data_IF_626276414237
#
_entry.id   IF_626276414237
#
_cell.length_a   1.000
_cell.length_b   1.000
_cell.length_c   1.000
_cell.angle_alpha   90.00
_cell.angle_beta   90.00
_cell.angle_gamma   90.00
#
_symmetry.space_group_name_H-M   'P 1'
#
loop_
_entity.id
_entity.type
_entity.pdbx_description
1 polymer ?
#
# COMPACT_ATOMS: atom_id res chain seq x y z
N UNK A 1 -21.05 8.69 -8.18
CA UNK A 1 -21.26 7.37 -7.80
C UNK A 1 -21.85 6.64 -8.83
N UNK A 2 -22.70 6.35 -9.82
CA UNK A 2 -22.68 5.46 -11.28
C UNK A 2 -21.96 5.67 -12.13
N UNK A 3 -21.18 6.74 -12.55
CA UNK A 3 -20.17 6.42 -13.44
C UNK A 3 -19.12 6.15 -12.96
N UNK A 4 -18.51 6.17 -11.64
CA UNK A 4 -17.73 5.38 -11.04
C UNK A 4 -17.80 4.14 -10.75
N UNK A 5 -19.06 3.85 -10.71
CA UNK A 5 -18.99 2.03 -10.21
C UNK A 5 -18.64 1.39 -11.80
N UNK A 6 -19.41 2.38 -12.88
CA UNK A 6 -19.45 1.33 -14.42
C UNK A 6 -17.83 1.86 -15.07
N UNK A 7 -16.88 2.21 -14.54
CA UNK A 7 -15.64 2.70 -14.90
C UNK A 7 -15.66 3.64 -15.87
N UNK A 8 -16.62 4.84 -15.73
CA UNK A 8 -16.93 6.00 -17.02
C UNK A 8 -16.22 6.65 -16.26
N UNK A 9 -16.27 6.90 -15.07
CA UNK A 9 -15.40 8.39 -14.49
C UNK A 9 -14.48 7.39 -13.28
N UNK A 10 -12.78 8.17 -13.05
CA UNK A 10 -12.09 7.60 -12.03
C UNK A 10 -12.34 7.92 -11.23
N UNK A 11 -12.78 7.40 -9.57
CA UNK A 11 -12.94 7.76 -8.18
C UNK A 11 -12.39 9.43 -7.81
N UNK A 12 -11.44 9.66 -8.20
CA UNK A 12 -10.35 11.28 -7.75
C UNK A 12 -11.11 11.89 -8.80
N UNK A 13 -11.85 11.62 -10.10
CA UNK A 13 -12.28 13.02 -10.70
C UNK A 13 -13.86 12.95 -10.54
N UNK A 14 -13.96 12.59 -9.91
CA UNK A 14 -16.23 12.30 -9.86
C UNK A 14 -15.53 13.37 -8.36
N UNK A 15 -14.97 13.04 -7.10
CA UNK A 15 -14.23 14.21 -6.24
C UNK A 15 -13.62 15.30 -6.15
N UNK A 16 -12.74 15.22 -7.30
CA UNK A 16 -12.46 16.57 -7.89
C UNK A 16 -13.59 17.42 -8.38
N UNK A 17 -14.70 17.03 -9.33
CA UNK A 17 -15.54 17.69 -9.75
C UNK A 17 -16.49 18.17 -8.43
N UNK A 18 -16.92 17.64 -7.87
CA UNK A 18 -17.41 17.68 -6.69
C UNK A 18 -16.53 19.18 -5.57
N UNK A 19 -15.80 18.49 -5.25
CA UNK A 19 -14.98 19.37 -5.16
C UNK A 19 -14.59 20.95 -5.40
N UNK A 20 -14.84 21.15 -6.90
CA UNK A 20 -14.75 22.59 -7.53
C UNK A 20 -16.52 22.59 -8.29
N UNK A 21 -17.58 21.98 -7.76
CA UNK A 21 -18.29 22.19 -7.70
C UNK A 21 -19.77 24.06 -7.16
N UNK A 22 -18.78 24.12 -5.75
CA UNK A 22 -19.10 24.70 -4.76
C UNK A 22 -18.24 25.40 -4.32
N UNK A 23 -17.32 26.86 -5.39
CA UNK A 23 -16.00 26.94 -4.97
C UNK A 23 -16.03 28.06 -3.67
N UNK A 24 -16.99 28.69 -3.37
CA UNK A 24 -17.51 29.36 -2.56
C UNK A 24 -17.64 28.68 -1.27
N UNK A 25 -18.01 27.73 -0.84
CA UNK A 25 -18.33 26.78 0.08
C UNK A 25 -16.83 26.49 1.00
N UNK A 26 -16.66 26.40 2.42
CA UNK A 26 -15.90 25.89 3.30
C UNK A 26 -15.78 24.56 2.82
N UNK A 27 -16.51 23.56 2.93
CA UNK A 27 -16.90 22.18 3.10
C UNK A 27 -18.69 22.05 1.96
N UNK A 28 -18.65 20.89 1.53
CA UNK A 28 -19.43 20.35 0.64
C UNK A 28 -19.88 18.69 1.44
N UNK A 29 -21.20 18.79 1.72
CA UNK A 29 -21.85 17.75 2.10
C UNK A 29 -21.76 16.60 0.97
N UNK A 30 -21.62 14.99 0.48
CA UNK A 30 -22.10 14.13 0.09
C UNK A 30 -23.10 12.83 0.70
N UNK A 31 -23.38 11.96 -0.35
CA UNK A 31 -23.56 10.58 0.42
C UNK A 31 -22.45 9.38 -0.44
N UNK A 32 -22.23 9.05 0.24
CA UNK A 32 -21.37 7.39 -0.48
C UNK A 32 -22.35 6.33 -0.16
N UNK A 33 -23.33 6.07 -1.13
CA UNK A 33 -24.25 5.44 -0.61
C UNK A 33 -25.06 5.26 0.70
N UNK A 34 -25.22 5.07 1.88
CA UNK A 34 -26.34 5.47 2.66
C UNK A 34 -25.32 6.30 3.77
N UNK A 35 -24.24 6.61 3.50
CA UNK A 35 -23.19 7.16 4.31
C UNK A 35 -22.96 8.71 3.94
N UNK A 36 -23.07 9.56 5.31
CA UNK A 36 -22.59 11.24 4.71
C UNK A 36 -21.10 10.78 4.47
N UNK A 37 -20.27 12.20 4.13
CA UNK A 37 -19.54 12.26 3.57
C UNK A 37 -19.31 13.75 3.75
N UNK A 38 -17.72 14.40 4.55
CA UNK A 38 -18.11 15.76 4.04
C UNK A 38 -16.61 16.17 3.67
N UNK A 39 -17.10 16.54 2.10
CA UNK A 39 -15.55 16.83 1.31
C UNK A 39 -15.04 18.59 2.34
N UNK A 40 -13.96 18.65 3.19
CA UNK A 40 -13.54 20.08 3.06
C UNK A 40 -12.34 20.33 2.55
N UNK A 41 -12.71 22.08 2.51
CA UNK A 41 -12.05 22.73 1.17
C UNK A 41 -11.33 23.65 1.72
N UNK A 42 -11.83 24.05 3.08
CA UNK A 42 -11.07 25.08 3.78
C UNK A 42 -10.05 24.60 4.94
N UNK A 43 -8.64 25.15 4.50
CA UNK A 43 -7.44 25.35 4.81
C UNK A 43 -7.40 25.05 6.43
N UNK A 44 -8.59 26.02 7.42
CA UNK A 44 -8.16 25.99 8.83
C UNK A 44 -9.31 24.95 8.87
N UNK A 45 -10.52 24.20 8.53
CA UNK A 45 -10.90 22.98 8.93
C UNK A 45 -9.99 22.09 8.84
N UNK A 46 -8.78 22.09 7.16
CA UNK A 46 -8.21 20.90 7.03
C UNK A 46 -6.89 20.99 8.54
N UNK A 47 -6.81 21.81 8.91
CA UNK A 47 -5.60 22.00 10.02
C UNK A 47 -6.32 21.62 11.30
N UNK A 48 -7.56 22.18 11.69
CA UNK A 48 -8.64 21.52 12.78
C UNK A 48 -8.74 20.51 13.38
N UNK A 49 -9.30 19.77 11.66
CA UNK A 49 -9.21 18.32 11.93
C UNK A 49 -7.93 17.76 12.09
N UNK A 50 -6.87 17.88 11.13
CA UNK A 50 -5.68 17.31 10.74
C UNK A 50 -4.88 17.00 12.35
N UNK A 51 -4.85 18.35 13.06
CA UNK A 51 -3.87 18.56 13.66
C UNK A 51 -4.84 19.18 15.18
N UNK A 52 -5.48 20.03 15.14
CA UNK A 52 -5.79 20.89 16.27
C UNK A 52 -6.71 19.96 17.10
N UNK A 53 -7.59 19.12 16.37
CA UNK A 53 -8.60 18.51 16.76
C UNK A 53 -8.54 16.95 16.57
N UNK A 54 -7.54 16.70 16.51
CA UNK A 54 -7.09 15.09 15.80
C UNK A 54 -7.06 13.99 16.60
N UNK A 55 -7.57 14.18 17.79
CA UNK A 55 -8.02 13.04 18.66
C UNK A 55 -9.16 12.81 18.39
N UNK A 56 -10.10 13.58 18.12
CA UNK A 56 -11.14 13.03 17.60
C UNK A 56 -11.61 12.59 16.17
N UNK A 57 -10.10 12.47 15.75
CA UNK A 57 -10.66 12.39 14.60
C UNK A 57 -9.57 11.32 13.79
N UNK A 58 -9.20 10.22 14.85
CA UNK A 58 -7.60 9.02 14.71
C UNK A 58 -8.45 8.03 13.52
N UNK A 59 -9.88 7.66 13.33
CA UNK A 59 -10.14 6.14 12.69
C UNK A 59 -10.10 6.62 11.23
N UNK A 60 -9.52 5.72 10.28
CA UNK A 60 -9.92 5.69 8.87
C UNK A 60 -10.79 4.70 9.15
N UNK A 61 -11.74 5.08 7.34
CA UNK A 61 -13.01 3.76 7.35
C UNK A 61 -12.25 2.48 6.96
N UNK A 62 -13.10 1.67 7.27
CA UNK A 62 -12.73 0.06 7.50
C UNK A 62 -14.00 -0.20 7.10
N UNK A 63 -13.60 -1.11 5.88
CA UNK A 63 -14.57 -2.00 5.42
C UNK A 63 -14.73 -3.38 5.38
N UNK A 64 -13.54 -3.94 6.06
CA UNK A 64 -12.79 -5.36 6.33
C UNK A 64 -12.76 -6.00 7.95
N UNK A 65 -13.53 -7.38 8.03
CA UNK A 65 -13.08 -7.56 9.35
C UNK A 65 -12.13 -8.50 9.90
N UNK A 66 -11.47 -7.59 10.60
CA UNK A 66 -9.31 -7.70 11.20
C UNK A 66 -9.81 -10.13 11.53
N UNK A 67 -10.73 -9.93 11.85
CA UNK A 67 -10.53 -11.78 12.76
C UNK A 67 -10.62 -12.64 10.51
N UNK A 68 -11.12 -12.04 9.97
CA UNK A 68 -11.63 -12.83 8.86
C UNK A 68 -10.72 -13.00 7.82
N UNK A 69 -9.53 -11.06 7.57
CA UNK A 69 -8.53 -10.86 6.71
C UNK A 69 -7.79 -9.94 7.63
N UNK A 70 -7.07 -10.98 8.43
CA UNK A 70 -6.04 -9.93 9.72
C UNK A 70 -4.74 -9.23 8.57
N UNK A 71 -4.13 -10.03 7.39
CA UNK A 71 -3.50 -8.71 6.68
C UNK A 71 -3.81 -7.62 6.12
N UNK A 72 -5.10 -7.43 6.20
CA UNK A 72 -5.90 -6.32 5.31
C UNK A 72 -6.51 -5.51 6.94
N UNK A 73 -7.07 -6.49 7.86
CA UNK A 73 -7.93 -5.64 8.53
C UNK A 73 -6.69 -5.30 9.89
N UNK A 74 -5.55 -5.74 10.20
CA UNK A 74 -4.83 -4.99 10.91
C UNK A 74 -3.71 -4.59 10.46
N UNK A 75 -3.46 -3.63 9.16
CA UNK A 75 -2.54 -2.73 8.87
C UNK A 75 -2.67 -1.46 9.64
N UNK A 76 -1.91 -1.04 9.31
CA UNK A 76 -1.73 0.60 10.06
C UNK A 76 -2.49 1.43 9.64
N UNK A 77 -3.32 1.65 8.59
CA UNK A 77 -4.32 2.50 7.95
C UNK A 77 -5.82 1.76 8.39
N UNK A 78 -5.91 0.74 9.12
CA UNK A 78 -7.02 -0.09 9.51
C UNK A 78 -7.38 0.05 11.12
N UNK A 79 -6.04 -0.06 11.02
CA UNK A 79 -6.28 -0.31 13.17
C UNK A 79 -6.91 1.32 13.81
N UNK A 80 -7.40 0.93 14.85
CA UNK A 80 -8.16 2.11 15.11
C UNK A 80 -8.29 2.64 17.05
N UNK A 81 -7.81 3.49 17.09
CA UNK A 81 -8.13 4.58 18.66
C UNK A 81 -6.76 3.65 19.17
N UNK A 82 -6.44 3.59 20.50
CA UNK A 82 -5.21 2.72 21.66
C UNK A 82 -4.34 2.12 20.49
N UNK A 83 -4.66 0.77 19.54
CA UNK A 83 -4.05 -0.03 19.22
C UNK A 83 -3.23 0.46 17.78
N UNK A 84 -4.15 1.20 17.23
CA UNK A 84 -3.36 2.01 16.07
C UNK A 84 -2.28 2.83 17.09
N UNK A 85 -1.84 3.58 18.17
CA UNK A 85 -1.13 4.84 18.56
C UNK A 85 -0.20 3.96 18.71
N UNK A 86 0.01 2.64 19.06
CA UNK A 86 0.57 1.50 19.88
C UNK A 86 1.39 1.19 18.69
N UNK A 87 0.82 0.68 17.75
CA UNK A 87 1.37 0.02 16.62
C UNK A 87 2.57 1.53 15.70
N UNK A 88 1.94 2.56 15.74
CA UNK A 88 2.29 3.35 14.96
C UNK A 88 3.67 3.66 15.49
N UNK A 89 3.53 4.11 17.00
CA UNK A 89 4.65 4.22 17.83
C UNK A 89 5.71 3.20 17.58
N UNK A 90 5.47 2.38 17.39
CA UNK A 90 6.40 0.87 17.69
C UNK A 90 6.84 0.95 15.97
N UNK A 91 6.59 1.26 14.79
CA UNK A 91 7.12 1.30 13.44
C UNK A 91 7.62 2.63 13.23
N UNK A 92 6.98 4.02 13.83
CA UNK A 92 8.18 4.98 13.85
C UNK A 92 9.47 4.86 13.37
N UNK A 93 10.34 4.21 14.80
CA UNK A 93 11.72 4.24 14.72
C UNK A 93 12.39 3.71 13.33
N UNK A 94 11.66 3.05 12.68
CA UNK A 94 12.11 1.95 11.75
C UNK A 94 12.77 3.35 10.75
N UNK A 95 11.82 4.10 10.34
CA UNK A 95 12.04 5.36 9.69
C UNK A 95 13.06 6.41 9.91
N UNK A 96 13.64 6.35 11.27
CA UNK A 96 14.46 7.78 11.65
C UNK A 96 15.94 7.72 10.41
N UNK A 97 16.08 9.26 10.47
CA UNK A 97 16.67 9.36 9.34
C UNK A 97 18.22 8.53 9.45
N UNK A 98 18.79 8.37 10.87
CA UNK A 98 19.63 7.51 11.19
C UNK A 98 19.25 6.03 10.70
N UNK A 99 18.22 5.55 10.56
CA UNK A 99 17.73 3.59 10.23
C UNK A 99 17.58 4.26 8.23
N UNK A 100 17.02 5.19 7.92
CA UNK A 100 17.02 5.97 6.66
C UNK A 100 18.25 5.35 6.13
N UNK A 101 19.58 5.93 7.01
CA UNK A 101 20.85 6.62 6.11
C UNK A 101 21.34 4.67 6.11
N UNK A 102 21.35 3.85 6.89
CA UNK A 102 21.86 2.56 6.39
C UNK A 102 21.31 1.56 5.26
N UNK A 103 20.35 2.17 5.27
CA UNK A 103 19.03 1.22 4.33
C UNK A 103 19.92 1.97 3.09
N UNK A 104 20.05 2.86 3.28
CA UNK A 104 20.74 3.43 1.62
C UNK A 104 21.54 2.60 0.93
N UNK A 105 22.79 1.99 1.33
CA UNK A 105 23.31 1.32 0.67
C UNK A 105 22.51 0.09 -0.13
N UNK A 106 21.49 -0.56 0.10
CA UNK A 106 20.82 -1.44 -0.31
C UNK A 106 19.75 -1.03 -1.09
N UNK A 107 19.22 0.33 -1.62
CA UNK A 107 18.50 0.82 -2.32
C UNK A 107 19.63 1.21 -3.41
N UNK A 108 20.22 2.35 -3.52
CA UNK A 108 21.62 1.92 -4.31
C UNK A 108 21.71 0.73 -5.36
N UNK A 109 22.14 -0.07 -4.23
CA UNK A 109 23.14 -1.49 -5.11
C UNK A 109 21.43 -1.75 -5.77
N UNK A 110 20.05 -1.82 -5.42
CA UNK A 110 18.80 -1.96 -5.87
C UNK A 110 19.12 -1.13 -7.52
N UNK A 111 19.54 0.35 -7.52
CA UNK A 111 19.73 1.08 -8.46
C UNK A 111 20.78 0.59 -9.27
N UNK A 112 21.45 0.63 -9.08
CA UNK A 112 22.81 0.14 -10.12
C UNK A 112 22.50 -1.58 -10.71
N UNK A 113 21.76 -2.36 -10.00
CA UNK A 113 21.27 -3.91 -10.62
C UNK A 113 20.18 -3.26 -11.36
N UNK A 114 19.71 -2.22 -11.48
CA UNK A 114 18.55 -1.78 -12.61
C UNK A 114 19.66 -1.41 -13.65
N UNK A 115 20.20 -0.50 -13.35
CA UNK A 115 21.08 0.23 -14.56
C UNK A 115 22.11 -0.87 -15.80
N UNK A 116 22.45 -2.21 -15.19
CA UNK A 116 22.96 -3.06 -15.14
C UNK A 116 22.01 -3.97 -16.19
N UNK A 117 20.99 -3.99 -15.39
CA UNK A 117 20.09 -4.77 -16.44
C UNK A 117 19.42 -3.94 -18.02
N UNK A 118 19.34 -2.54 -17.63
CA UNK A 118 19.25 -2.20 -18.85
C UNK A 118 19.92 -2.01 -19.77
N UNK A 119 21.36 -2.07 -19.54
CA UNK A 119 22.29 -1.83 -20.30
C UNK A 119 22.35 -3.07 -21.13
N UNK A 120 22.34 -4.23 -20.58
CA UNK A 120 22.30 -5.87 -21.07
C UNK A 120 21.36 -5.90 -21.78
N UNK A 121 20.03 -5.10 -21.57
CA UNK A 121 18.80 -5.45 -22.42
C UNK A 121 19.28 -4.74 -24.02
N UNK A 122 19.68 -2.98 -23.48
CA UNK A 122 20.31 -2.72 -24.93
C UNK A 122 21.14 -3.38 -25.94
N UNK A 123 21.99 -3.91 -25.24
CA UNK A 123 23.29 -4.72 -25.72
C UNK A 123 22.49 -5.39 -26.56
N UNK A 124 22.02 -6.65 -25.94
CA UNK A 124 21.07 -7.51 -26.56
C UNK A 124 19.78 -6.90 -27.60
N UNK A 125 19.29 -5.86 -27.57
CA UNK A 125 18.30 -5.24 -28.75
C UNK A 125 19.10 -5.21 -30.02
N UNK A 126 18.53 -5.96 -31.33
CA UNK A 126 18.86 -5.58 -32.47
C UNK A 126 18.72 -4.16 -33.02
N UNK A 127 18.14 -3.34 -32.18
CA UNK A 127 17.94 -1.58 -31.92
C UNK A 127 18.90 -0.76 -31.52
N UNK A 128 18.95 0.34 -32.26
CA UNK A 128 19.70 1.14 -31.07
C UNK A 128 18.94 2.43 -29.79
N UNK A 129 17.44 1.90 -29.64
CA UNK A 129 16.59 2.29 -28.75
C UNK A 129 16.06 1.11 -28.21
N UNK A 130 15.89 1.18 -26.97
CA UNK A 130 14.81 -0.11 -26.08
C UNK A 130 13.69 0.93 -25.92
N UNK A 131 12.25 0.26 -26.17
CA UNK A 131 11.36 0.53 -25.34
C UNK A 131 11.13 -0.03 -24.04
N UNK A 132 10.22 0.88 -23.25
CA UNK A 132 10.58 0.61 -21.81
C UNK A 132 8.61 1.17 -21.31
N UNK A 133 7.90 -0.33 -20.51
CA UNK A 133 7.13 0.10 -19.68
C UNK A 133 8.01 0.97 -18.33
N UNK A 134 7.48 2.00 -18.08
CA UNK A 134 7.77 2.58 -17.25
C UNK A 134 7.33 2.56 -15.67
N UNK A 135 6.17 2.14 -15.79
CA UNK A 135 5.33 1.67 -14.58
C UNK A 135 6.03 0.76 -14.09
N UNK A 136 5.68 -0.48 -14.90
CA UNK A 136 6.66 -1.88 -14.22
C UNK A 136 7.43 -1.27 -14.14
N UNK A 137 8.71 -0.94 -14.71
CA UNK A 137 10.00 -0.57 -14.40
C UNK A 137 10.12 0.20 -13.25
N UNK A 138 9.27 1.28 -12.53
CA UNK A 138 9.70 1.89 -11.43
C UNK A 138 8.77 0.91 -10.40
N UNK A 139 7.39 0.13 -10.93
CA UNK A 139 6.91 -0.97 -9.72
C UNK A 139 7.95 -2.16 -8.98
N UNK A 140 8.57 -2.75 -10.32
CA UNK A 140 9.64 -3.30 -10.01
C UNK A 140 10.92 -3.11 -8.58
N UNK A 141 11.65 -2.05 -9.39
CA UNK A 141 12.44 -1.39 -8.83
C UNK A 141 12.14 -1.12 -7.07
N UNK A 142 10.90 -0.18 -6.75
CA UNK A 142 10.46 0.01 -5.65
C UNK A 142 10.08 -1.29 -5.04
N UNK A 143 9.32 -2.35 -5.32
CA UNK A 143 9.64 -3.87 -4.64
C UNK A 143 10.51 -4.40 -4.19
N UNK A 144 11.43 -4.35 -5.16
CA UNK A 144 12.71 -4.58 -4.93
C UNK A 144 13.51 -4.39 -3.43
N UNK A 145 13.83 -2.56 -3.80
CA UNK A 145 13.55 -1.60 -2.39
C UNK A 145 12.94 -2.15 -1.16
N UNK A 146 11.95 -2.39 -1.62
CA UNK A 146 11.17 -3.24 -0.24
C UNK A 146 11.36 -4.35 0.22
N UNK A 147 11.98 -5.48 -0.50
CA UNK A 147 12.28 -6.41 -0.77
C UNK A 147 13.49 -6.48 0.30
N UNK A 148 14.89 -5.75 -0.03
CA UNK A 148 15.93 -5.44 0.59
C UNK A 148 15.50 -4.92 1.86
N UNK A 149 15.20 -3.78 1.39
CA UNK A 149 15.11 -2.96 2.94
C UNK A 149 14.12 -3.72 4.53
N UNK A 150 12.72 -3.91 3.96
CA UNK A 150 12.06 -4.34 5.13
C UNK A 150 12.24 -5.47 5.10
N UNK A 151 12.55 -6.97 3.88
CA UNK A 151 12.54 -8.32 4.16
C UNK A 151 13.77 -8.75 4.27
N UNK A 152 14.85 -7.69 4.38
CA UNK A 152 15.75 -8.59 3.96
C UNK A 152 16.37 -9.13 3.07
N UNK A 153 14.98 -9.47 1.92
CA UNK A 153 15.78 -10.14 0.95
C UNK A 153 16.05 -9.44 -0.29
N UNK A 154 16.89 -10.07 -0.78
CA UNK A 154 17.96 -9.95 -2.09
C UNK A 154 16.56 -10.13 -3.32
N UNK A 155 16.39 -9.58 -3.83
CA UNK A 155 14.93 -9.81 -4.84
C UNK A 155 15.55 -9.20 -6.30
N UNK A 156 15.67 -9.68 -7.46
CA UNK A 156 16.01 -9.49 -8.77
C UNK A 156 14.84 -9.63 -10.09
N UNK A 157 13.61 -8.53 -9.18
CA UNK A 157 12.62 -8.97 -10.40
C UNK A 157 12.44 -8.51 -11.24
N UNK A 158 13.63 -7.31 -12.44
CA UNK A 158 14.35 -7.60 -13.38
C UNK A 158 14.70 -8.14 -14.39
N UNK A 159 15.31 -8.91 -13.81
CA UNK A 159 16.10 -10.21 -14.58
C UNK A 159 15.66 -11.40 -14.32
N UNK A 160 14.28 -11.43 -13.43
CA UNK A 160 13.82 -12.97 -12.83
C UNK A 160 12.16 -11.93 -13.50
N UNK A 161 11.73 -12.15 -14.48
CA UNK A 161 10.34 -11.67 -14.65
C UNK A 161 9.25 -12.44 -13.66
N UNK A 162 9.24 -13.92 -13.26
CA UNK A 162 8.50 -14.58 -12.90
C UNK A 162 8.66 -14.40 -11.10
N UNK A 163 9.66 -13.71 -10.80
CA UNK A 163 9.47 -13.78 -9.32
C UNK A 163 8.56 -13.39 -8.50
N UNK A 164 8.42 -14.92 -7.62
CA UNK A 164 7.60 -14.74 -6.43
C UNK A 164 7.11 -13.46 -5.95
N UNK A 165 8.25 -13.18 -5.11
CA UNK A 165 7.83 -11.58 -4.13
C UNK A 165 7.12 -10.76 -5.02
N UNK A 166 7.89 -10.30 -6.37
CA UNK A 166 7.09 -9.52 -6.95
C UNK A 166 5.65 -9.45 -7.41
N UNK A 167 4.70 -10.79 -7.55
CA UNK A 167 3.61 -11.26 -7.88
C UNK A 167 3.02 -11.34 -6.85
N UNK A 168 3.56 -11.59 -5.73
CA UNK A 168 2.88 -11.56 -4.60
C UNK A 168 2.71 -10.08 -4.28
N UNK A 169 3.30 -9.18 -4.69
CA UNK A 169 3.67 -7.61 -4.25
C UNK A 169 2.72 -6.89 -4.93
N UNK A 170 2.93 -7.64 -6.42
CA UNK A 170 1.44 -6.76 -6.84
C UNK A 170 0.29 -7.21 -6.69
N UNK A 171 -0.09 -8.37 -6.69
CA UNK A 171 -1.63 -8.77 -6.05
C UNK A 171 -1.61 -8.16 -5.05
N UNK A 172 -0.89 -7.50 -3.65
CA UNK A 172 -1.17 -6.74 -2.25
C UNK A 172 -1.57 -5.53 -2.98
N UNK A 173 -0.87 -5.21 -3.96
CA UNK A 173 -0.89 -3.80 -4.00
C UNK A 173 -1.62 -2.76 -5.23
N UNK A 174 -2.29 -3.97 -5.98
CA UNK A 174 -3.14 -4.07 -7.11
C UNK A 174 -4.74 -4.29 -7.09
N UNK A 175 -5.96 -3.34 -6.46
CA UNK A 175 -6.97 -3.55 -6.54
C UNK A 175 -7.46 -3.94 -7.96
N UNK A 176 -7.80 -5.14 -8.27
CA UNK A 176 -8.33 -5.57 -9.38
C UNK A 176 -10.38 -5.07 -9.25
N UNK A 177 -10.85 -5.06 -10.30
CA UNK A 177 -11.75 -5.22 -10.46
C UNK A 177 -13.09 -5.59 -9.34
N UNK A 178 -12.55 -7.30 -9.20
CA UNK A 178 -13.17 -7.73 -8.03
C UNK A 178 -13.22 -7.05 -6.33
N UNK A 179 -11.41 -6.82 -6.24
CA UNK A 179 -11.50 -6.17 -4.92
C UNK A 179 -12.01 -5.16 -5.00
N UNK A 180 -12.01 -4.04 -5.96
CA UNK A 180 -12.85 -2.95 -5.87
C UNK A 180 -14.51 -2.86 -5.94
N UNK A 181 -15.12 -3.97 -6.54
CA UNK A 181 -16.32 -4.28 -6.43
C UNK A 181 -16.92 -4.58 -4.87
N UNK A 182 -15.86 -5.42 -4.33
CA UNK A 182 -16.26 -5.91 -2.66
C UNK A 182 -15.83 -4.64 -1.98
N UNK A 183 -14.52 -3.83 -1.91
CA UNK A 183 -14.41 -2.21 -1.39
C UNK A 183 -15.82 -1.62 -1.37
N UNK A 184 -16.67 -1.75 -2.65
CA UNK A 184 -17.68 -0.73 -2.86
C UNK A 184 -19.10 -1.49 -2.06
N UNK A 185 -19.34 -2.86 -2.01
CA UNK A 185 -20.02 -3.74 -1.32
C UNK A 185 -19.86 -3.86 0.23
N UNK A 186 -18.52 -3.61 0.56
CA UNK A 186 -18.42 -3.45 2.07
C UNK A 186 -18.99 -2.10 2.07
N UNK A 187 -18.91 -0.76 1.52
CA UNK A 187 -18.79 0.43 1.51
C UNK A 187 -20.68 0.55 2.01
N UNK A 188 -21.09 -0.40 0.63
CA UNK A 188 -22.70 0.22 0.70
C UNK A 188 -23.37 -0.56 1.67
N UNK A 189 -23.01 -2.20 1.92
CA UNK A 189 -23.52 -3.45 2.47
C UNK A 189 -22.88 -3.92 3.44
N UNK A 190 -22.41 -3.40 4.47
CA UNK A 190 -21.19 -3.46 5.58
C UNK A 190 -21.86 -4.99 6.39
N UNK A 191 -23.25 -5.22 6.53
CA UNK A 191 -23.71 -6.53 6.99
C UNK A 191 -23.18 -7.64 6.42
N UNK A 192 -23.54 -7.53 5.01
CA UNK A 192 -23.53 -8.35 3.88
C UNK A 192 -22.09 -8.99 4.04
N UNK A 193 -20.84 -8.10 4.09
CA UNK A 193 -19.82 -8.29 3.68
C UNK A 193 -19.30 -9.07 5.42
N UNK A 194 -19.87 -8.22 6.68
CA UNK A 194 -19.76 -9.61 7.36
C UNK A 194 -19.96 -10.89 7.90
N UNK A 195 -21.28 -10.95 6.95
CA UNK A 195 -21.84 -12.04 6.83
C UNK A 195 -20.71 -13.16 5.97
N UNK A 196 -20.61 -12.46 4.82
CA UNK A 196 -20.37 -13.73 3.77
C UNK A 196 -18.58 -13.93 3.89
N UNK A 197 -17.67 -13.70 5.03
CA UNK A 197 -16.85 -14.13 5.10
C UNK A 197 -15.78 -13.70 3.95
N UNK A 198 -16.02 -12.65 3.71
CA UNK A 198 -15.23 -12.08 2.33
C UNK A 198 -13.45 -11.82 2.77
N UNK A 199 -12.60 -12.06 2.37
CA UNK A 199 -11.31 -11.65 2.38
C UNK A 199 -11.02 -10.88 0.65
N UNK A 200 -9.98 -9.95 1.20
CA UNK A 200 -9.41 -9.05 0.34
C UNK A 200 -8.26 -9.94 -0.21
N UNK A 201 -7.62 -9.96 0.60
CA UNK A 201 -6.34 -11.34 0.00
C UNK A 201 -6.66 -12.34 0.32
N UNK A 202 -5.64 -13.26 -0.95
CA UNK A 202 -5.83 -14.67 -0.75
C UNK A 202 -5.13 -15.10 0.42
N UNK A 203 -5.75 -16.64 0.47
CA UNK A 203 -4.97 -17.02 1.76
C UNK A 203 -3.64 -17.30 1.41
N UNK A 204 -3.23 -17.74 -0.19
CA UNK A 204 -1.89 -17.81 -0.52
C UNK A 204 -0.63 -16.57 -0.25
N UNK A 205 -1.65 -15.59 -0.75
CA UNK A 205 -1.11 -14.43 -0.53
C UNK A 205 -0.64 -13.84 1.17
N UNK A 206 -1.53 -14.08 1.65
CA UNK A 206 -1.56 -13.72 2.98
C UNK A 206 -0.10 -14.76 3.74
N UNK A 207 -0.70 -15.89 3.66
CA UNK A 207 0.17 -17.16 3.82
C UNK A 207 2.09 -16.90 3.28
N UNK A 208 2.09 -16.30 2.25
CA UNK A 208 3.13 -16.33 1.94
C UNK A 208 3.82 -15.38 2.51
N UNK A 209 3.44 -13.76 2.81
CA UNK A 209 4.56 -12.73 3.50
C UNK A 209 4.05 -13.50 5.55
N UNK A 210 3.16 -14.00 5.50
CA UNK A 210 3.35 -14.43 7.15
C UNK A 210 4.78 -15.71 7.40
N UNK A 211 4.47 -16.48 6.49
CA UNK A 211 5.49 -17.35 6.31
C UNK A 211 6.84 -16.81 6.22
N UNK A 212 6.96 -15.85 4.98
CA UNK A 212 8.10 -15.23 4.81
C UNK A 212 8.74 -14.22 5.96
N UNK A 213 7.77 -13.42 6.50
CA UNK A 213 8.74 -12.95 8.00
C UNK A 213 8.71 -13.92 8.95
N UNK A 214 7.97 -14.73 9.46
CA UNK A 214 7.86 -15.54 10.59
C UNK A 214 9.44 -16.19 10.18
N UNK A 215 9.94 -17.07 8.84
CA UNK A 215 11.14 -17.40 8.56
C UNK A 215 12.75 -16.24 8.60
N UNK A 216 11.87 -15.40 8.44
CA UNK A 216 13.37 -14.61 8.45
C UNK A 216 13.40 -14.30 9.48
N UNK A 217 12.76 -14.06 10.71
CA UNK A 217 12.28 -13.69 11.95
C UNK A 217 13.89 -15.15 13.16
N UNK A 218 12.81 -16.25 12.38
CA UNK A 218 13.94 -17.60 12.84
C UNK A 218 15.16 -17.73 12.65
N UNK A 219 15.16 -17.70 10.95
CA UNK A 219 16.97 -17.60 10.57
C UNK A 219 17.97 -16.65 11.52
N UNK A 220 17.22 -15.33 11.78
CA UNK A 220 18.16 -14.17 12.07
C UNK A 220 18.59 -14.64 13.43
N UNK A 221 17.63 -15.14 14.41
CA UNK A 221 17.90 -16.00 15.55
C UNK A 221 18.91 -17.06 15.98
N UNK A 222 18.66 -17.77 14.89
CA UNK A 222 19.47 -19.07 14.61
C UNK A 222 21.20 -18.79 14.39
N UNK A 223 21.02 -17.79 13.14
CA UNK A 223 22.17 -18.07 12.47
C UNK A 223 23.10 -16.17 13.14
N UNK A 224 22.49 -15.62 13.78
CA UNK A 224 23.06 -14.22 14.86
C UNK A 224 23.05 -12.93 13.46
N UNK A 225 22.27 -13.20 12.59
CA UNK A 225 22.39 -12.21 11.57
C UNK A 225 21.96 -10.95 12.22
N UNK A 226 22.95 -10.11 11.77
CA UNK A 226 22.60 -8.39 12.28
C UNK A 226 22.75 -7.52 10.45
N UNK A 227 21.51 -7.86 10.47
CA UNK A 227 21.40 -6.66 9.50
C UNK A 227 20.49 -5.05 9.79
N UNK A 228 20.69 -4.25 8.92
CA UNK A 228 20.53 -3.17 9.33
C UNK A 228 19.13 -2.69 8.34
N UNK A 229 17.82 -3.29 7.99
CA UNK A 229 16.94 -3.66 7.62
C UNK A 229 15.90 -3.27 8.61
N UNK A 230 14.40 -3.51 8.11
CA UNK A 230 12.99 -3.57 9.25
C UNK A 230 13.06 -4.39 10.31
N UNK A 231 13.14 -5.63 9.78
CA UNK A 231 13.23 -6.98 10.99
C UNK A 231 14.26 -6.72 11.63
N UNK A 232 14.06 -7.07 13.11
CA UNK A 232 15.08 -6.75 14.22
C UNK A 232 14.83 -8.08 14.66
#
# INVERSE_FOLDING_TARGET
MLPTLTGKEHLAENINRLYKAFPNERFVGRFEFTKPMLIVRDLELVKKITIKDFEHFLDHRVFIDEKKDPLFGRNLLSLKGQEWKDMRSTLSPAFTSSKMKLMLPFMAEVGDQLVHTLKDSIKKSNTPYLDLDTKDLCTRYANDVIATCTFGLKVDSLSDPDNNFYKQGLIAATFKFKQLLLFFLGSAFPWIVKRLNIKLFSEQTSSFFKNLVLQTMEDRETRNILRPDMIH
#
